data_IF_130404220446
#
_entry.id   IF_130404220446
#
_cell.length_a   1.000
_cell.length_b   1.000
_cell.length_c   1.000
_cell.angle_alpha   90.00
_cell.angle_beta   90.00
_cell.angle_gamma   90.00
#
_symmetry.space_group_name_H-M   'P 1'
#
loop_
_entity.id
_entity.type
_entity.pdbx_description
1 polymer ?
#
# COMPACT_ATOMS: atom_id res chain seq x y z
N UNK A 1 -7.98 -15.43 -7.16
CA UNK A 1 -8.24 -15.89 -5.43
C UNK A 1 -9.44 -16.38 -5.24
N UNK A 2 -10.19 -15.26 -5.13
CA UNK A 2 -12.27 -15.16 -4.93
C UNK A 2 -12.97 -15.98 -5.50
N UNK A 3 -12.85 -16.72 -6.60
CA UNK A 3 -13.23 -17.38 -7.64
C UNK A 3 -12.89 -18.93 -7.93
N UNK A 4 -12.05 -19.31 -7.28
CA UNK A 4 -11.49 -20.29 -7.17
C UNK A 4 -12.81 -21.26 -6.87
N UNK A 5 -12.40 -22.89 -7.12
CA UNK A 5 -13.39 -23.34 -7.09
C UNK A 5 -14.01 -24.39 -5.66
N UNK A 6 -12.45 -24.64 -5.14
CA UNK A 6 -12.02 -25.45 -3.85
C UNK A 6 -11.10 -25.02 -3.40
N UNK A 7 -10.97 -25.49 -1.94
CA UNK A 7 -9.91 -25.32 -1.15
C UNK A 7 -8.10 -25.74 -1.22
N UNK A 8 -8.87 -26.58 -2.36
CA UNK A 8 -6.80 -27.06 -3.02
C UNK A 8 -6.69 -26.25 -4.21
N UNK A 9 -7.37 -25.80 -5.04
CA UNK A 9 -7.04 -25.06 -5.94
C UNK A 9 -6.46 -23.53 -5.24
N UNK A 10 -7.69 -23.07 -4.02
CA UNK A 10 -6.83 -21.99 -3.37
C UNK A 10 -5.55 -21.53 -2.96
N UNK A 11 -5.32 -23.52 -2.30
CA UNK A 11 -3.56 -23.12 -1.60
C UNK A 11 -3.06 -22.83 -2.47
N UNK A 12 -3.00 -23.82 -4.20
CA UNK A 12 -2.28 -24.20 -5.07
C UNK A 12 -2.09 -22.44 -5.77
N UNK A 13 -3.08 -21.80 -5.99
CA UNK A 13 -3.11 -20.56 -6.14
C UNK A 13 -2.02 -19.89 -5.13
N UNK A 14 -1.83 -19.98 -3.95
CA UNK A 14 -1.09 -19.15 -3.07
C UNK A 14 0.30 -19.43 -3.12
N UNK A 15 0.51 -20.55 -3.59
CA UNK A 15 1.72 -21.16 -3.83
C UNK A 15 2.74 -21.01 -5.48
N UNK A 16 1.69 -20.69 -6.24
CA UNK A 16 1.90 -20.54 -7.71
C UNK A 16 2.20 -18.67 -7.35
N UNK A 17 1.41 -17.94 -6.53
CA UNK A 17 1.24 -16.82 -6.67
C UNK A 17 2.79 -16.20 -5.60
N UNK A 18 2.59 -17.11 -4.41
CA UNK A 18 4.22 -17.00 -3.56
C UNK A 18 5.24 -16.95 -4.72
N UNK A 19 5.41 -18.54 -5.19
CA UNK A 19 7.08 -18.41 -6.36
C UNK A 19 6.98 -17.49 -6.98
N UNK A 20 5.75 -17.17 -8.06
CA UNK A 20 6.26 -16.05 -8.83
C UNK A 20 6.73 -15.41 -8.16
N UNK A 21 6.31 -14.52 -7.42
CA UNK A 21 6.78 -13.32 -6.41
C UNK A 21 8.42 -13.76 -6.34
N UNK A 22 8.55 -14.50 -5.61
CA UNK A 22 9.67 -14.95 -5.30
C UNK A 22 10.75 -14.68 -6.72
N UNK A 23 10.43 -15.91 -7.57
CA UNK A 23 11.36 -15.89 -8.57
C UNK A 23 11.39 -14.71 -9.28
N UNK A 24 10.35 -13.37 -9.60
CA UNK A 24 10.58 -11.91 -9.87
C UNK A 24 11.09 -11.50 -9.11
N UNK A 25 11.56 -11.16 -7.76
CA UNK A 25 12.67 -10.72 -6.65
C UNK A 25 14.00 -11.29 -7.15
N UNK A 26 14.15 -12.73 -7.62
CA UNK A 26 15.53 -13.14 -7.86
C UNK A 26 15.89 -12.25 -9.50
N UNK A 27 15.01 -12.10 -10.01
CA UNK A 27 15.19 -11.74 -11.45
C UNK A 27 15.81 -10.51 -11.55
N UNK A 28 14.84 -9.26 -10.58
CA UNK A 28 15.23 -8.14 -10.37
C UNK A 28 16.91 -7.71 -9.56
N UNK A 29 17.35 -8.49 -9.05
CA UNK A 29 18.66 -9.13 -8.82
C UNK A 29 19.43 -9.19 -9.58
N UNK A 30 19.35 -9.64 -10.45
CA UNK A 30 20.30 -10.04 -11.80
C UNK A 30 20.01 -8.82 -12.85
N UNK A 31 19.09 -8.61 -12.75
CA UNK A 31 18.65 -7.37 -13.90
C UNK A 31 19.77 -5.66 -13.03
N UNK A 32 19.38 -5.87 -11.80
CA UNK A 32 20.39 -4.50 -10.78
C UNK A 32 21.91 -5.00 -11.09
N UNK A 33 22.01 -5.84 -11.25
CA UNK A 33 23.76 -6.56 -10.82
C UNK A 33 24.36 -5.86 -12.60
N UNK A 34 23.37 -6.84 -13.51
CA UNK A 34 24.10 -6.40 -14.48
C UNK A 34 23.69 -5.04 -15.12
N UNK A 35 23.03 -4.38 -15.07
CA UNK A 35 23.12 -2.82 -14.85
C UNK A 35 24.32 -2.19 -14.07
N UNK A 36 24.31 -2.70 -13.46
CA UNK A 36 26.14 -2.00 -12.81
C UNK A 36 27.01 -2.56 -13.31
N UNK A 37 27.40 -3.88 -14.06
CA UNK A 37 28.85 -4.48 -14.52
C UNK A 37 28.45 -3.98 -16.05
N UNK A 38 27.31 -3.47 -16.67
CA UNK A 38 27.50 -3.01 -18.13
C UNK A 38 28.01 -1.81 -18.51
N UNK A 39 27.92 -1.06 -16.54
CA UNK A 39 27.73 0.42 -17.20
C UNK A 39 26.76 1.47 -17.28
N UNK A 40 25.71 0.93 -17.95
CA UNK A 40 24.43 1.13 -18.00
C UNK A 40 23.63 2.18 -16.90
N UNK A 41 24.24 2.30 -15.78
CA UNK A 41 23.55 2.71 -14.80
C UNK A 41 23.26 4.36 -14.30
N UNK A 42 22.28 4.86 -14.30
CA UNK A 42 22.21 5.93 -13.82
C UNK A 42 22.08 6.23 -12.67
N UNK A 43 23.59 6.87 -11.94
CA UNK A 43 24.07 7.10 -10.80
C UNK A 43 22.53 8.00 -10.12
N UNK A 44 21.71 8.37 -10.93
CA UNK A 44 21.14 9.91 -10.09
C UNK A 44 19.53 9.26 -10.56
N UNK A 45 19.06 7.88 -11.16
CA UNK A 45 18.19 7.51 -10.99
C UNK A 45 18.28 6.23 -10.79
N UNK A 46 18.02 5.23 -9.93
CA UNK A 46 17.90 3.76 -9.88
C UNK A 46 16.71 3.03 -10.74
N UNK A 47 15.30 3.86 -10.62
CA UNK A 47 14.02 3.59 -11.02
C UNK A 47 14.43 2.80 -12.80
N UNK A 48 15.45 3.38 -13.30
CA UNK A 48 15.47 3.48 -15.38
C UNK A 48 16.94 2.17 -15.03
N UNK A 49 17.23 1.39 -14.01
CA UNK A 49 18.43 0.49 -14.39
C UNK A 49 17.66 -0.54 -15.40
N UNK A 50 16.35 -1.25 -15.46
CA UNK A 50 16.43 -2.19 -16.46
C UNK A 50 16.06 -1.72 -17.67
N UNK A 51 15.17 -0.83 -17.96
CA UNK A 51 15.36 0.20 -19.45
C UNK A 51 16.45 0.42 -19.97
N UNK A 52 17.51 1.25 -19.03
CA UNK A 52 19.03 1.37 -19.41
C UNK A 52 19.88 0.31 -20.13
N UNK A 53 19.80 -1.19 -19.13
CA UNK A 53 20.31 -2.03 -19.09
C UNK A 53 20.07 -2.91 -20.56
N UNK A 54 18.82 -2.76 -20.69
CA UNK A 54 18.17 -2.83 -22.04
C UNK A 54 18.65 -1.67 -23.01
N UNK A 55 18.85 -0.86 -22.83
CA UNK A 55 19.35 -0.36 -23.84
C UNK A 55 20.88 -0.14 -24.52
N UNK A 56 21.45 -0.84 -23.31
CA UNK A 56 22.72 -0.95 -23.55
C UNK A 56 22.96 -2.04 -24.56
N UNK A 57 21.84 -2.68 -24.81
CA UNK A 57 21.97 -4.29 -25.61
C UNK A 57 21.33 -3.33 -27.13
N UNK A 58 20.51 -2.87 -27.28
CA UNK A 58 19.88 -2.15 -28.24
C UNK A 58 18.42 -1.22 -28.14
N UNK A 59 18.75 -0.29 -29.03
CA UNK A 59 17.78 0.52 -29.17
C UNK A 59 16.15 0.02 -28.93
N UNK A 60 15.73 -0.87 -29.86
CA UNK A 60 14.56 -1.62 -30.06
C UNK A 60 14.29 -2.44 -28.79
N UNK A 61 14.73 -3.21 -28.31
CA UNK A 61 14.88 -3.51 -26.82
C UNK A 61 14.57 -2.82 -25.33
N UNK A 62 14.63 -1.49 -25.64
CA UNK A 62 14.79 -0.35 -24.67
C UNK A 62 13.32 0.20 -24.74
N UNK A 63 13.04 0.23 -26.16
CA UNK A 63 11.56 0.72 -26.60
C UNK A 63 10.35 -0.39 -26.32
N UNK A 64 10.19 -1.87 -26.86
CA UNK A 64 9.81 -2.73 -26.35
C UNK A 64 9.77 -2.73 -24.93
N UNK A 65 10.79 -2.71 -23.51
CA UNK A 65 10.74 -2.97 -22.33
C UNK A 65 10.02 -1.86 -21.61
N UNK A 66 10.59 -0.44 -22.20
CA UNK A 66 9.93 0.99 -21.70
C UNK A 66 8.47 0.94 -22.12
N UNK A 67 7.70 0.10 -23.35
CA UNK A 67 6.48 -0.07 -23.89
C UNK A 67 5.37 -0.98 -22.75
N UNK A 68 6.23 -2.22 -22.84
CA UNK A 68 5.41 -3.37 -21.73
C UNK A 68 5.50 -2.67 -20.11
N UNK A 69 6.35 -2.06 -20.17
CA UNK A 69 6.30 -1.13 -18.55
C UNK A 69 5.31 -0.18 -18.11
N UNK A 70 5.19 0.30 -19.46
CA UNK A 70 3.96 1.30 -19.57
C UNK A 70 2.58 0.69 -19.90
N UNK A 71 2.89 0.03 -19.99
CA UNK A 71 0.72 -0.61 -20.47
C UNK A 71 1.09 -1.59 -19.27
N UNK A 72 2.13 -2.21 -18.92
CA UNK A 72 1.18 -2.78 -17.37
C UNK A 72 1.06 -1.84 -16.17
N UNK A 73 1.63 -0.93 -15.91
CA UNK A 73 1.39 0.45 -15.02
C UNK A 73 0.00 1.22 -15.20
N UNK A 74 -0.42 1.09 -16.70
CA UNK A 74 -1.84 2.09 -16.93
C UNK A 74 -2.12 0.71 -16.35
N UNK A 75 -2.48 -0.77 -16.95
CA UNK A 75 -3.39 -1.99 -16.45
C UNK A 75 -3.82 -1.95 -15.35
N UNK A 76 -2.37 -1.69 -14.24
CA UNK A 76 -2.41 -1.33 -12.95
C UNK A 76 -3.54 -1.05 -12.19
N UNK A 77 -3.02 0.28 -12.36
CA UNK A 77 -3.30 1.75 -12.02
C UNK A 77 -4.78 1.67 -12.65
N UNK A 78 -4.90 1.64 -13.43
CA UNK A 78 -6.93 1.80 -13.81
C UNK A 78 -7.66 0.83 -12.89
N UNK A 79 -7.14 -0.55 -12.87
CA UNK A 79 -7.60 -1.45 -11.87
C UNK A 79 -7.48 -0.75 -10.41
N UNK A 80 -6.90 -0.17 -9.94
CA UNK A 80 -6.53 0.22 -8.41
C UNK A 80 -7.71 1.61 -8.52
N UNK A 81 -7.90 2.39 -9.60
CA UNK A 81 -8.71 3.15 -9.22
C UNK A 81 -10.28 2.69 -9.64
N UNK A 82 -10.44 1.92 -10.09
CA UNK A 82 -11.99 1.15 -10.33
C UNK A 82 -11.84 0.73 -9.14
N UNK A 83 -11.13 0.00 -8.04
CA UNK A 83 -11.49 -0.77 -6.96
C UNK A 83 -11.85 0.31 -5.63
N UNK A 84 -11.00 1.65 -5.87
CA UNK A 84 -10.73 2.56 -5.16
C UNK A 84 -12.20 3.36 -5.35
N UNK A 85 -12.88 3.71 -6.26
CA UNK A 85 -13.95 4.74 -6.80
C UNK A 85 -14.91 3.72 -6.49
N UNK A 86 -14.79 2.37 -6.35
CA UNK A 86 -16.07 1.20 -5.64
C UNK A 86 -16.23 1.24 -4.26
N UNK A 87 -14.98 1.15 -3.93
CA UNK A 87 -14.94 1.30 -2.57
C UNK A 87 -15.48 2.77 -1.62
N UNK A 88 -15.37 4.11 -2.43
CA UNK A 88 -15.86 5.44 -2.44
C UNK A 88 -17.21 5.55 -2.63
N UNK A 89 -18.11 4.92 -3.59
CA UNK A 89 -19.40 4.68 -3.76
C UNK A 89 -19.85 3.99 -2.82
N UNK A 90 -19.32 2.85 -2.94
CA UNK A 90 -20.30 2.08 -1.28
C UNK A 90 -19.91 2.42 -0.44
N UNK A 91 -18.52 2.14 0.34
CA UNK A 91 -18.46 2.35 1.53
C UNK A 91 -18.53 3.57 2.56
N UNK A 92 -18.26 4.74 1.73
CA UNK A 92 -18.68 6.05 1.84
C UNK A 92 -19.26 6.96 1.69
N UNK A 93 -20.94 6.84 0.16
CA UNK A 93 -21.63 7.21 -0.08
C UNK A 93 -22.99 6.09 0.46
N UNK A 94 -22.96 5.37 0.59
CA UNK A 94 -23.73 3.93 0.18
C UNK A 94 -23.65 3.70 1.84
N UNK A 95 -22.59 3.62 2.88
CA UNK A 95 -22.90 2.84 4.09
C UNK A 95 -22.50 4.01 5.06
N UNK A 96 -21.31 5.24 5.19
CA UNK A 96 -21.29 6.23 5.76
C UNK A 96 -22.24 7.37 5.90
N UNK A 97 -22.50 7.22 4.89
CA UNK A 97 -23.35 8.72 4.57
C UNK A 97 -25.00 7.90 4.11
N UNK A 98 -25.16 7.15 4.56
CA UNK A 98 -26.21 6.05 3.83
C UNK A 98 -27.15 7.10 3.15
N UNK A 99 -26.77 7.30 1.72
CA UNK A 99 -27.21 8.49 0.50
C UNK A 99 -27.86 6.75 -0.17
N UNK A 100 -28.99 6.87 -0.01
CA UNK A 100 -30.55 6.16 -1.07
C UNK A 100 -29.68 6.72 -2.55
N UNK A 101 -29.38 5.93 -3.24
CA UNK A 101 -28.61 6.31 -4.54
C UNK A 101 -29.19 5.02 -5.51
N UNK A 102 -29.87 5.25 -6.47
CA UNK A 102 -29.85 4.50 -8.01
C UNK A 102 -28.77 3.90 -8.09
N UNK A 103 -29.08 3.00 -9.03
CA UNK A 103 -27.82 2.48 -9.72
C UNK A 103 -27.02 3.42 -10.67
N UNK A 104 -27.51 3.92 -11.08
CA UNK A 104 -27.49 5.34 -12.13
C UNK A 104 -26.39 6.17 -11.62
N UNK A 105 -27.33 6.72 -10.09
CA UNK A 105 -26.67 7.44 -9.06
C UNK A 105 -25.00 6.61 -9.02
N UNK A 106 -25.06 5.96 -8.56
CA UNK A 106 -23.98 4.93 -8.15
C UNK A 106 -22.68 4.73 -8.86
N UNK A 107 -23.78 4.60 -10.49
CA UNK A 107 -22.33 4.52 -11.63
C UNK A 107 -21.41 5.62 -11.92
N UNK A 108 -22.19 6.88 -11.92
CA UNK A 108 -21.90 8.58 -11.72
C UNK A 108 -21.20 9.03 -11.03
N UNK A 109 -21.50 8.84 -9.50
CA UNK A 109 -20.55 8.54 -8.18
C UNK A 109 -19.33 8.23 -8.19
N UNK A 110 -19.21 6.76 -8.93
CA UNK A 110 -18.20 5.81 -8.84
C UNK A 110 -17.05 6.57 -10.07
N UNK A 111 -17.50 7.32 -11.11
CA UNK A 111 -16.66 7.95 -12.40
C UNK A 111 -15.94 9.05 -11.74
N UNK A 112 -16.99 9.63 -11.21
CA UNK A 112 -16.67 10.80 -10.64
C UNK A 112 -15.73 10.54 -9.79
N UNK A 113 -15.64 9.81 -8.71
CA UNK A 113 -14.54 9.16 -7.78
C UNK A 113 -12.92 8.66 -8.41
N UNK A 114 -13.51 7.75 -9.32
CA UNK A 114 -11.99 7.16 -10.05
C UNK A 114 -11.54 8.43 -10.14
N UNK A 115 -11.95 9.55 -11.14
CA UNK A 115 -11.55 10.96 -11.83
C UNK A 115 -10.58 11.87 -10.60
N UNK A 116 -11.69 11.78 -9.30
CA UNK A 116 -10.80 12.23 -8.04
C UNK A 116 -9.57 11.66 -7.69
N UNK A 117 -9.65 10.57 -8.03
CA UNK A 117 -8.36 9.40 -6.99
C UNK A 117 -7.56 9.22 -8.32
N UNK A 118 -7.91 9.24 -9.34
CA UNK A 118 -6.85 9.57 -10.22
C UNK A 118 -6.14 10.62 -10.64
N UNK A 119 -6.38 12.55 -9.93
CA UNK A 119 -5.75 13.02 -9.94
C UNK A 119 -5.26 13.09 -8.82
N UNK A 120 -5.44 12.84 -7.78
CA UNK A 120 -4.65 12.60 -6.57
C UNK A 120 -3.80 11.81 -6.26
N UNK A 121 -3.53 10.53 -7.50
CA UNK A 121 -2.96 9.44 -7.93
C UNK A 121 -1.72 10.34 -8.55
N UNK A 122 -1.66 11.32 -9.98
CA UNK A 122 -1.45 11.92 -10.40
C UNK A 122 -0.11 13.10 -9.80
N UNK A 123 -1.19 13.52 -9.11
CA UNK A 123 -0.43 14.99 -7.87
C UNK A 123 0.97 14.19 -7.31
N UNK A 124 0.36 13.23 -5.97
CA UNK A 124 1.50 12.24 -5.48
C UNK A 124 2.59 11.71 -6.51
N UNK A 125 2.41 11.01 -7.55
CA UNK A 125 3.39 10.35 -7.96
C UNK A 125 4.31 11.34 -8.86
N UNK A 126 4.01 12.79 -9.54
CA UNK A 126 4.54 14.06 -9.48
C UNK A 126 5.11 14.60 -8.05
N UNK A 127 5.11 14.45 -7.04
CA UNK A 127 5.22 15.00 -5.37
C UNK A 127 6.60 13.55 -5.28
N UNK A 128 6.33 12.93 -5.73
CA UNK A 128 7.28 11.54 -5.42
C UNK A 128 8.61 11.15 -6.49
N UNK A 129 8.62 11.80 -7.50
CA UNK A 129 9.13 11.38 -8.76
C UNK A 129 10.29 10.71 -8.48
N UNK A 130 11.13 11.76 -7.97
CA UNK A 130 12.57 11.19 -7.31
C UNK A 130 12.92 10.50 -6.60
N UNK A 131 11.49 9.59 -5.68
CA UNK A 131 11.86 8.42 -4.65
C UNK A 131 12.00 7.19 -5.89
N UNK A 132 12.86 6.48 -5.19
CA UNK A 132 12.90 5.06 -5.19
C UNK A 132 11.74 4.36 -5.17
N UNK A 133 11.10 3.69 -6.31
CA UNK A 133 10.03 3.19 -6.60
C UNK A 133 9.59 1.53 -5.48
N UNK A 134 10.93 0.98 -4.79
CA UNK A 134 11.40 0.14 -3.91
C UNK A 134 10.77 0.82 -2.35
N UNK A 135 11.21 1.64 -2.12
CA UNK A 135 10.88 2.52 -0.98
C UNK A 135 9.18 2.87 -0.63
N UNK A 136 8.97 3.43 -2.06
CA UNK A 136 7.34 3.73 -2.06
C UNK A 136 6.83 2.55 -2.03
N UNK A 137 7.01 1.61 -2.40
CA UNK A 137 6.11 -0.05 -2.46
C UNK A 137 6.42 0.10 -0.93
N UNK A 138 7.46 -0.18 -0.63
CA UNK A 138 7.72 -0.58 0.98
C UNK A 138 7.20 0.49 2.20
N UNK A 139 6.58 1.51 1.55
CA UNK A 139 5.93 2.55 2.52
C UNK A 139 5.10 2.00 2.50
N UNK A 140 3.89 1.86 1.10
CA UNK A 140 2.61 1.08 0.89
C UNK A 140 2.31 0.18 1.64
N UNK A 141 2.98 -0.96 2.10
CA UNK A 141 3.14 -1.69 2.28
C UNK A 141 3.34 -2.01 3.94
N UNK A 142 4.00 -1.27 4.74
CA UNK A 142 3.77 -0.41 5.80
C UNK A 142 2.47 0.06 6.09
N UNK A 143 2.68 1.02 5.76
CA UNK A 143 0.72 1.66 6.22
C UNK A 143 -0.11 0.67 5.56
N UNK A 144 -0.35 -0.05 4.88
CA UNK A 144 -1.20 -1.38 5.22
C UNK A 144 -1.40 -2.49 6.21
N UNK A 145 -0.18 -2.88 6.22
CA UNK A 145 -0.22 -3.67 7.43
C UNK A 145 0.16 -2.98 9.21
N UNK A 146 0.06 -2.08 8.94
CA UNK A 146 0.50 -0.96 10.54
C UNK A 146 -1.65 -1.37 10.86
N UNK A 147 -2.41 -0.83 9.64
CA UNK A 147 -3.58 -0.53 9.46
C UNK A 147 -4.36 -2.13 9.74
N UNK A 148 -4.33 -2.62 8.91
CA UNK A 148 -4.95 -3.71 8.46
C UNK A 148 -4.32 -5.22 9.55
N UNK A 149 -3.16 -5.79 9.61
CA UNK A 149 -2.36 -6.24 10.06
C UNK A 149 -3.17 -7.17 11.64
N UNK A 150 -2.75 -5.75 12.49
CA UNK A 150 -3.54 -6.21 13.98
C UNK A 150 -4.65 -6.52 13.82
N UNK A 151 -5.68 -5.85 13.13
CA UNK A 151 -7.22 -6.14 13.31
C UNK A 151 -7.84 -7.56 12.80
N UNK A 152 -7.29 -8.06 11.56
CA UNK A 152 -7.29 -8.95 10.74
C UNK A 152 -6.72 -10.54 11.65
N UNK A 153 -5.42 -10.18 12.17
CA UNK A 153 -5.10 -11.13 13.15
C UNK A 153 -6.11 -11.66 14.46
N UNK A 154 -5.87 -10.32 14.95
CA UNK A 154 -6.72 -10.44 16.57
C UNK A 154 -8.53 -10.59 16.48
N UNK A 155 -9.02 -10.39 15.07
CA UNK A 155 -10.51 -10.48 14.39
C UNK A 155 -10.65 -12.36 14.35
N UNK A 156 -9.38 -12.92 13.97
CA UNK A 156 -9.03 -14.37 13.95
C UNK A 156 -8.98 -15.03 15.18
N UNK A 157 -8.15 -14.74 15.63
CA UNK A 157 -6.99 -15.47 16.82
C UNK A 157 -7.47 -15.32 17.83
N UNK A 158 -8.23 -13.83 18.67
CA UNK A 158 -8.29 -13.82 19.89
C UNK A 158 -9.89 -13.55 20.17
N UNK A 159 -10.57 -13.21 20.80
CA UNK A 159 -11.88 -13.77 21.46
C UNK A 159 -12.68 -12.59 21.52
N UNK A 160 -11.70 -11.83 21.81
CA UNK A 160 -11.37 -10.73 22.81
C UNK A 160 -11.75 -9.30 22.04
N UNK A 161 -11.33 -9.43 20.80
CA UNK A 161 -11.46 -8.37 20.04
C UNK A 161 -12.82 -7.42 20.12
N UNK A 162 -12.84 -6.37 20.24
CA UNK A 162 -13.75 -5.13 20.30
C UNK A 162 -14.37 -4.59 18.61
N UNK A 163 -15.45 -4.38 18.80
CA UNK A 163 -15.70 -2.78 17.33
C UNK A 163 -14.50 -1.85 17.65
N UNK A 164 -15.06 -0.98 18.34
CA UNK A 164 -14.06 -0.06 18.74
C UNK A 164 -12.81 -0.38 19.02
N UNK A 165 -12.21 -1.47 19.19
CA UNK A 165 -10.70 -1.88 19.28
C UNK A 165 -10.19 -1.94 18.10
N UNK A 166 -11.37 -2.41 17.33
CA UNK A 166 -10.45 -2.59 15.79
C UNK A 166 -10.29 -0.81 15.39
N UNK A 167 -11.43 -0.52 15.48
CA UNK A 167 -11.68 1.10 14.67
C UNK A 167 -10.61 2.08 15.03
N UNK A 168 -10.35 2.24 16.65
CA UNK A 168 -9.09 2.69 16.67
C UNK A 168 -7.92 2.11 16.89
N UNK A 169 -7.60 0.80 16.14
CA UNK A 169 -6.38 0.86 15.94
C UNK A 169 -6.03 0.86 14.54
N UNK A 170 -7.05 0.62 13.38
CA UNK A 170 -6.95 1.16 12.07
C UNK A 170 -7.00 2.13 11.92
N UNK A 171 -7.13 2.87 12.59
CA UNK A 171 -7.17 4.48 12.77
C UNK A 171 -5.97 5.12 13.34
N UNK A 172 -5.72 4.64 14.50
CA UNK A 172 -3.80 4.58 14.71
C UNK A 172 -3.06 4.49 14.27
N UNK A 173 -3.23 2.94 13.59
CA UNK A 173 -2.19 2.50 12.78
C UNK A 173 -1.93 3.26 11.11
N UNK A 174 -2.90 3.87 10.57
CA UNK A 174 -3.03 4.30 9.83
C UNK A 174 -2.17 6.09 9.80
N UNK A 175 -2.60 6.56 11.03
CA UNK A 175 -2.21 7.97 11.24
C UNK A 175 -0.55 7.65 11.80
N UNK A 176 -0.40 6.61 12.39
CA UNK A 176 1.03 6.65 12.99
C UNK A 176 1.84 6.47 12.14
N UNK A 177 1.49 6.01 10.96
CA UNK A 177 2.56 5.19 10.16
C UNK A 177 2.42 6.28 8.56
N UNK A 178 1.67 6.68 8.48
CA UNK A 178 1.84 8.37 7.51
C UNK A 178 2.30 9.15 8.32
N UNK A 179 2.07 9.55 9.36
CA UNK A 179 2.91 10.27 9.84
C UNK A 179 4.03 10.55 10.39
N UNK A 180 4.56 8.79 10.13
CA UNK A 180 6.01 8.30 10.36
C UNK A 180 6.64 8.90 9.13
N UNK A 181 6.26 8.39 8.00
CA UNK A 181 6.71 8.76 6.75
C UNK A 181 6.50 9.56 6.46
N UNK A 182 5.96 10.64 6.56
CA UNK A 182 6.03 11.95 6.36
C UNK A 182 6.70 13.26 6.97
N UNK A 183 7.27 12.39 8.40
CA UNK A 183 8.38 13.03 9.28
C UNK A 183 9.80 12.57 9.23
N UNK A 184 9.81 11.63 8.28
CA UNK A 184 10.75 10.57 7.89
C UNK A 184 12.23 11.56 7.09
N UNK A 185 13.66 11.32 7.37
CA UNK A 185 14.55 11.57 6.84
C UNK A 185 14.49 12.21 5.14
N UNK A 186 13.93 10.92 4.45
CA UNK A 186 13.56 10.26 2.77
C UNK A 186 13.13 11.65 2.87
N UNK A 187 11.59 11.75 3.72
CA UNK A 187 10.20 12.64 2.65
C UNK A 187 10.99 14.16 2.42
N UNK A 188 12.17 14.58 4.21
CA UNK A 188 12.30 15.52 4.48
C UNK A 188 13.28 16.15 3.24
N UNK A 189 14.66 15.00 2.95
CA UNK A 189 15.24 15.55 1.74
C UNK A 189 14.70 15.37 0.38
N UNK A 190 13.91 14.52 -0.27
CA UNK A 190 13.68 14.35 -1.20
C UNK A 190 12.23 15.12 -1.83
N UNK A 191 11.25 15.21 -1.11
CA UNK A 191 9.90 16.22 -1.31
C UNK A 191 10.20 17.67 -0.65
N UNK A 192 10.27 17.58 0.73
CA UNK A 192 10.68 19.01 1.79
C UNK A 192 11.78 19.61 0.91
N UNK A 193 12.68 19.11 0.74
CA UNK A 193 14.27 19.82 0.51
C UNK A 193 14.91 20.47 1.62
N UNK A 194 14.58 19.88 2.78
CA UNK A 194 14.99 19.98 3.99
C UNK A 194 16.09 19.20 4.35
N UNK A 195 17.18 19.82 5.76
CA UNK A 195 17.80 19.12 5.88
C UNK A 195 17.40 17.63 6.65
N UNK A 196 17.82 16.56 6.16
CA UNK A 196 17.19 15.14 6.66
C UNK A 196 17.54 14.99 8.27
N UNK A 197 18.86 16.08 9.26
CA UNK A 197 19.20 15.82 10.55
C UNK A 197 17.86 16.37 11.74
N UNK A 198 17.12 17.61 10.86
CA UNK A 198 16.18 17.54 11.37
C UNK A 198 14.73 16.77 11.58
N UNK A 199 14.69 16.20 10.76
CA UNK A 199 13.55 14.55 10.90
C UNK A 199 13.91 14.31 12.17
N UNK A 200 12.35 14.31 12.70
CA UNK A 200 11.69 13.81 14.02
C UNK A 200 11.63 12.38 14.19
N UNK A 201 12.20 11.34 13.14
CA UNK A 201 12.27 10.32 13.12
C UNK A 201 13.36 9.39 12.52
N UNK A 202 13.80 8.36 13.84
CA UNK A 202 15.32 7.78 13.37
C UNK A 202 15.83 6.89 11.98
N UNK A 203 14.34 6.33 11.56
CA UNK A 203 14.32 5.59 10.75
C UNK A 203 13.44 5.30 9.60
N UNK A 204 13.58 5.65 8.33
CA UNK A 204 12.19 5.93 7.34
C UNK A 204 11.54 4.94 7.12
N UNK A 205 11.48 3.50 7.75
CA UNK A 205 10.63 2.17 7.45
C UNK A 205 9.55 2.20 8.84
N UNK A 206 8.43 2.85 8.61
CA UNK A 206 7.63 2.70 9.91
C UNK A 206 7.29 1.67 10.63
N UNK A 207 7.35 0.47 9.56
CA UNK A 207 6.45 -0.80 10.17
C UNK A 207 6.58 -1.41 11.17
N UNK A 208 8.06 -1.55 12.10
CA UNK A 208 9.35 -2.30 12.73
C UNK A 208 8.53 -1.41 14.34
N UNK A 209 7.44 0.00 14.16
CA UNK A 209 6.87 0.62 15.69
C UNK A 209 5.56 0.37 14.99
N UNK A 210 5.02 0.78 14.26
CA UNK A 210 3.95 1.22 13.90
C UNK A 210 2.84 0.30 13.62
N UNK A 211 3.46 -1.08 13.73
CA UNK A 211 2.62 -2.47 13.89
C UNK A 211 2.64 -3.02 15.54
N UNK A 212 3.59 -3.41 15.87
CA UNK A 212 3.24 -3.55 17.39
C UNK A 212 2.53 -2.16 18.02
N UNK A 213 2.18 -1.13 17.83
CA UNK A 213 1.50 -0.26 18.48
C UNK A 213 0.29 -0.40 18.00
N UNK A 214 0.02 -0.82 17.24
CA UNK A 214 -1.91 -1.02 16.02
C UNK A 214 -1.85 -2.59 17.12
N UNK A 215 -1.37 -3.74 17.60
CA UNK A 215 -1.15 -4.44 18.37
C UNK A 215 -1.94 -4.29 19.64
N UNK A 216 -0.62 -3.09 20.03
CA UNK A 216 -0.91 -2.48 21.90
C UNK A 216 -2.03 -1.85 21.91
N UNK A 217 -2.81 -1.13 20.70
CA UNK A 217 -3.46 -0.03 21.18
C UNK A 217 -4.61 -1.04 21.03
N UNK A 218 -5.15 -1.85 19.87
CA UNK A 218 -6.31 -2.73 19.65
C UNK A 218 -6.85 -3.58 21.11
N UNK A 219 -5.69 -4.27 21.59
CA UNK A 219 -5.59 -5.01 23.22
C UNK A 219 -5.85 -4.48 24.39
N UNK A 220 -5.46 -3.09 24.24
CA UNK A 220 -5.48 -1.99 25.27
C UNK A 220 -6.97 -1.96 25.62
N UNK A 221 -7.39 -1.03 24.37
CA UNK A 221 -8.77 -0.20 23.80
C UNK A 221 -10.29 -1.70 24.00
N UNK A 222 -9.55 -2.99 23.30
CA UNK A 222 -10.51 -3.95 23.77
C UNK A 222 -10.66 -4.71 24.88
N UNK A 223 -9.68 -4.56 25.82
CA UNK A 223 -9.72 -4.56 26.93
C UNK A 223 -10.60 -3.68 28.16
N UNK A 224 -10.44 -2.74 27.81
CA UNK A 224 -11.22 -1.92 28.48
C UNK A 224 -12.73 -1.26 28.06
N UNK A 225 -13.37 -1.85 26.80
CA UNK A 225 -14.50 -2.19 26.47
C UNK A 225 -15.27 -2.81 27.15
N UNK A 226 -14.54 -4.28 26.72
CA UNK A 226 -15.12 -5.72 27.32
C UNK A 226 -15.07 -4.98 28.83
N UNK A 227 -14.36 -4.75 29.84
CA UNK A 227 -14.64 -4.16 31.27
C UNK A 227 -16.02 -3.69 31.46
N UNK A 228 -16.32 -2.29 30.67
CA UNK A 228 -17.26 -1.48 30.69
C UNK A 228 -18.86 -2.22 29.90
N UNK A 229 -18.28 -2.75 29.38
CA UNK A 229 -19.81 -3.95 28.83
C UNK A 229 -20.18 -5.07 30.22
N UNK A 230 -19.29 -5.68 30.61
CA UNK A 230 -19.84 -6.15 31.85
C UNK A 230 -19.93 -5.91 33.33
N UNK A 231 -19.43 -4.18 33.25
CA UNK A 231 -20.04 -3.48 34.44
C UNK A 231 -21.31 -2.63 34.42
N UNK A 232 -21.75 -2.67 32.91
CA UNK A 232 -23.08 -2.21 32.85
C UNK A 232 -24.27 -3.19 32.56
N UNK A 233 -24.00 -4.38 32.46
CA UNK A 233 -24.71 -5.62 32.68
C UNK A 233 -25.34 -6.28 34.03
N UNK A 234 -23.94 -5.83 35.17
CA UNK A 234 -24.29 -6.15 36.46
C UNK A 234 -24.88 -5.20 37.35
N UNK A 235 -25.12 -3.76 36.89
CA UNK A 235 -26.49 -2.76 37.05
C UNK A 235 -27.57 -3.61 36.86
#
# INVERSE_FOLDING_TARGET
>A
YYTVKDQASARKSTIVGIASIGFFYVLTLYIGLGAMTSGALDVTNSNMAAPLLAKSFSEWLFAVISAIAFTTVLGTVSGLIIAASGAVAHDICGTLLKMEMTDYQKIRIAKIASVVVGVIAIVLGILFEKMNVSYLVGWAFSVAASANLPSLIMLIFWKGTTKQGITVAITVGLISSLSWILLSADTFKDVYGIDPAKALVPFSQPGIVTIPLGFAVLIGVSLMTQRKAQQAASV
#
